data_IF_445535256723
#
_entry.id   IF_445535256723
#
_cell.length_a   1.000
_cell.length_b   1.000
_cell.length_c   1.000
_cell.angle_alpha   90.00
_cell.angle_beta   90.00
_cell.angle_gamma   90.00
#
_symmetry.space_group_name_H-M   'P 1'
#
loop_
_entity.id
_entity.type
_entity.pdbx_description
1 polymer ?
#
# COMPACT_ATOMS: atom_id res chain seq x y z
N UNK A 1 -4.68 2.64 11.20
CA UNK A 1 -4.84 3.52 10.10
C UNK A 1 -4.43 2.95 9.29
N UNK A 2 -5.05 3.00 7.52
CA UNK A 2 -4.05 2.69 6.16
C UNK A 2 -4.72 3.78 5.49
N UNK A 3 -3.45 4.20 4.36
CA UNK A 3 -3.21 5.23 3.50
C UNK A 3 -2.75 4.75 2.42
N UNK A 4 -3.53 5.16 1.10
CA UNK A 4 -3.18 4.93 -0.41
C UNK A 4 -1.73 5.70 -0.11
N UNK A 5 -0.81 4.52 -0.90
CA UNK A 5 0.81 4.87 -1.18
C UNK A 5 1.58 4.59 -2.67
N UNK A 6 0.07 4.83 -3.49
CA UNK A 6 -0.07 3.73 -5.10
C UNK A 6 1.09 4.97 -5.67
N UNK A 7 2.04 3.76 -6.80
CA UNK A 7 3.51 4.17 -7.75
C UNK A 7 2.83 4.18 -8.70
N UNK A 8 2.31 3.42 -9.07
CA UNK A 8 1.74 2.74 -10.89
C UNK A 8 2.99 2.02 -11.41
N UNK A 9 4.21 2.05 -10.62
CA UNK A 9 5.44 1.67 -11.57
C UNK A 9 5.52 0.23 -12.30
N UNK A 10 4.46 -0.38 -11.69
CA UNK A 10 4.22 -1.57 -12.98
C UNK A 10 3.87 -1.20 -14.07
N UNK A 11 2.97 -0.76 -13.83
CA UNK A 11 2.31 0.08 -15.46
C UNK A 11 3.34 0.88 -16.22
N UNK A 12 4.25 1.65 -15.87
CA UNK A 12 5.64 2.69 -16.29
C UNK A 12 6.96 1.60 -16.45
N UNK A 13 6.87 0.40 -15.72
CA UNK A 13 8.05 -0.14 -16.26
C UNK A 13 8.99 0.05 -15.49
N UNK A 14 8.84 0.46 -14.29
CA UNK A 14 9.83 1.16 -13.19
C UNK A 14 9.82 0.06 -11.65
N UNK A 15 10.91 0.03 -11.72
CA UNK A 15 11.29 -0.59 -10.24
C UNK A 15 11.00 -0.01 -9.08
N UNK A 16 10.06 -0.88 -8.30
CA UNK A 16 9.21 -0.68 -7.12
C UNK A 16 10.17 -0.91 -5.92
N UNK A 17 10.27 -0.45 -4.91
CA UNK A 17 10.78 -0.64 -3.83
C UNK A 17 10.06 0.35 -2.49
N UNK A 18 9.29 -0.44 -1.38
CA UNK A 18 8.99 0.17 -0.59
C UNK A 18 9.05 0.60 0.37
N UNK A 19 10.66 0.91 0.88
CA UNK A 19 11.48 1.66 1.37
C UNK A 19 11.86 3.01 0.81
N UNK A 20 12.28 2.98 -0.44
CA UNK A 20 12.13 4.46 -1.47
C UNK A 20 11.43 5.16 -1.95
N UNK A 21 10.28 4.12 -3.12
CA UNK A 21 9.82 4.42 -4.07
C UNK A 21 8.78 6.18 -3.69
N UNK A 22 8.92 7.03 -3.94
CA UNK A 22 7.88 7.87 -3.57
C UNK A 22 6.44 7.56 -3.95
N UNK A 23 5.31 8.52 -3.63
CA UNK A 23 3.99 8.26 -3.74
C UNK A 23 3.60 9.55 -4.11
N UNK A 24 4.08 10.76 -5.16
CA UNK A 24 4.05 11.74 -5.21
C UNK A 24 2.11 12.37 -5.39
N UNK A 25 1.52 11.43 -6.27
CA UNK A 25 0.19 11.60 -6.49
C UNK A 25 -0.31 11.30 -5.83
N UNK A 26 -0.18 10.38 -4.27
CA UNK A 26 -1.23 10.07 -3.39
C UNK A 26 -1.45 11.60 -1.87
N UNK A 27 -0.69 13.00 -3.02
CA UNK A 27 -0.32 13.76 -1.78
C UNK A 27 0.10 14.09 -0.34
N UNK A 28 0.73 14.87 -0.17
CA UNK A 28 1.58 15.39 1.18
C UNK A 28 1.50 14.53 2.44
N UNK A 29 0.12 13.97 2.41
CA UNK A 29 -0.03 13.51 3.50
C UNK A 29 0.49 11.93 3.14
N UNK A 30 0.19 11.20 2.13
CA UNK A 30 0.97 10.47 2.07
C UNK A 30 2.04 10.07 2.41
N UNK A 31 3.04 11.07 1.60
CA UNK A 31 3.98 11.30 1.65
C UNK A 31 5.00 10.88 2.72
N UNK A 32 3.99 11.77 3.79
CA UNK A 32 4.98 11.91 5.14
C UNK A 32 4.68 10.57 6.06
N UNK A 33 3.19 10.36 5.89
CA UNK A 33 2.95 8.58 6.58
C UNK A 33 3.07 8.05 6.26
N UNK A 34 3.82 7.06 4.89
CA UNK A 34 4.49 5.94 4.94
C UNK A 34 6.12 5.94 5.12
N UNK A 35 6.56 7.45 5.84
CA UNK A 35 8.02 7.49 6.42
C UNK A 35 8.10 7.78 7.75
N UNK A 36 7.21 7.65 8.21
CA UNK A 36 7.07 7.03 10.13
C UNK A 36 7.37 6.13 10.21
N UNK A 37 8.44 5.87 10.96
CA UNK A 37 9.12 4.52 11.70
C UNK A 37 7.98 3.35 11.84
N UNK A 38 6.61 3.94 12.36
CA UNK A 38 5.80 2.60 12.41
C UNK A 38 5.10 1.88 11.30
N UNK A 39 5.44 2.71 10.66
CA UNK A 39 4.64 2.57 8.92
C UNK A 39 4.84 1.00 8.31
N UNK A 40 4.29 0.45 7.86
CA UNK A 40 5.06 -0.58 7.18
C UNK A 40 4.11 -0.88 6.02
N UNK A 41 4.37 -0.93 4.61
CA UNK A 41 4.33 -0.27 3.43
C UNK A 41 4.45 -2.39 2.40
N UNK A 42 3.37 -1.74 2.22
CA UNK A 42 2.68 -3.28 0.91
C UNK A 42 3.87 -3.14 -0.18
N UNK A 43 4.58 -4.76 -0.39
CA UNK A 43 4.92 -4.78 -1.92
C UNK A 43 4.25 -4.70 -3.16
N UNK A 44 3.03 -4.13 -3.45
CA UNK A 44 2.18 -3.89 -4.63
C UNK A 44 2.89 -3.04 -5.09
N UNK A 45 3.72 -3.14 -6.26
CA UNK A 45 4.79 -1.94 -7.08
C UNK A 45 2.92 -0.68 -8.04
N UNK A 46 2.00 -1.61 -7.92
CA UNK A 46 0.84 -1.00 -8.58
C UNK A 46 -0.22 0.25 -7.10
N UNK A 47 -0.49 -0.19 -6.59
CA UNK A 47 -1.28 -0.20 -5.88
C UNK A 47 -1.14 -0.25 -4.27
N UNK A 48 0.36 0.17 -4.11
CA UNK A 48 0.96 0.28 -2.63
C UNK A 48 0.05 0.16 -1.52
N UNK A 49 -0.05 0.26 -0.75
CA UNK A 49 -0.62 0.98 0.85
C UNK A 49 0.31 1.08 2.33
N UNK A 50 0.12 2.19 2.73
CA UNK A 50 0.76 1.87 4.11
C UNK A 50 0.12 2.17 5.31
N UNK A 51 0.04 1.37 6.24
CA UNK A 51 -0.36 1.19 7.49
C UNK A 51 0.18 1.48 8.85
N UNK A 52 -0.51 1.73 9.85
CA UNK A 52 0.03 2.03 11.42
C UNK A 52 -0.72 1.39 12.33
N UNK A 53 -0.72 0.92 13.26
CA UNK A 53 -1.03 -0.06 13.68
C UNK A 53 -1.27 -1.88 13.83
N UNK A 54 -2.51 -2.03 15.15
CA UNK A 54 -2.10 -3.48 15.28
C UNK A 54 -2.02 -4.89 13.95
N UNK A 55 -2.63 -4.31 12.99
CA UNK A 55 -3.50 -4.55 11.74
C UNK A 55 -2.62 -4.30 10.61
N UNK A 56 -1.16 -3.59 10.77
CA UNK A 56 -0.97 -3.42 9.90
C UNK A 56 0.15 -4.05 8.64
N UNK A 57 0.59 -4.93 9.43
CA UNK A 57 1.39 -6.77 9.01
C UNK A 57 -0.06 -6.91 8.04
N UNK A 58 -1.33 -7.64 8.63
CA UNK A 58 -1.80 -7.84 7.84
C UNK A 58 -2.67 -7.27 6.26
N UNK A 59 -3.04 -5.74 6.92
CA UNK A 59 -3.05 -4.91 5.68
C UNK A 59 -2.13 -4.87 4.71
N UNK A 60 -1.00 -4.64 5.29
CA UNK A 60 0.16 -4.13 4.21
C UNK A 60 0.50 -5.28 3.91
N UNK A 61 0.46 -6.95 3.81
CA UNK A 61 0.74 -8.26 3.43
C UNK A 61 0.67 -8.24 1.87
N UNK A 62 1.05 -8.58 0.80
CA UNK A 62 0.67 -9.19 -0.33
C UNK A 62 0.83 -10.48 -0.75
N UNK A 63 -0.79 -11.14 -1.07
CA UNK A 63 -1.19 -12.40 -0.85
C UNK A 63 -1.87 -12.96 -2.60
N UNK A 64 -1.88 -12.13 -3.38
CA UNK A 64 -2.37 -12.09 -4.77
C UNK A 64 -1.51 -11.75 -5.76
N UNK A 65 -1.66 -11.89 -7.06
CA UNK A 65 -0.97 -11.78 -7.78
C UNK A 65 -2.30 -10.32 -8.53
N UNK A 66 -2.93 -10.03 -8.23
CA UNK A 66 -4.17 -9.05 -8.46
C UNK A 66 -3.94 -7.76 -7.33
N UNK A 67 -3.54 -6.51 -7.96
CA UNK A 67 -3.92 -5.27 -7.28
C UNK A 67 -5.09 -5.02 -6.88
N UNK A 68 -6.77 -5.72 -7.74
CA UNK A 68 -7.39 -5.01 -7.32
C UNK A 68 -8.67 -6.50 -7.22
N UNK A 69 -8.35 -7.54 -7.93
CA UNK A 69 -9.16 -8.76 -7.78
C UNK A 69 -9.42 -9.66 -6.48
N UNK A 70 -9.70 -10.95 -6.37
CA UNK A 70 -9.75 -12.08 -5.58
C UNK A 70 -8.54 -11.95 -4.73
N UNK A 71 -8.72 -11.55 -3.39
CA UNK A 71 -7.25 -11.36 -1.98
C UNK A 71 -6.69 -10.50 -2.35
N UNK A 72 -7.03 -9.38 -3.24
CA UNK A 72 -5.82 -7.99 -2.74
C UNK A 72 -6.33 -7.47 -2.07
N UNK A 73 -5.47 -6.56 -1.61
CA UNK A 73 -5.48 -5.70 -0.42
C UNK A 73 -7.22 -5.10 -0.72
N UNK A 74 -7.52 -4.56 -1.59
CA UNK A 74 -9.03 -3.87 -1.40
C UNK A 74 -10.72 -4.90 -0.88
N UNK A 75 -9.74 -6.34 -1.59
CA UNK A 75 -11.23 -7.33 -1.57
C UNK A 75 -11.08 -7.67 0.30
N UNK A 76 -9.38 -8.16 0.80
CA UNK A 76 -9.96 -8.11 1.90
C UNK A 76 -9.72 -7.16 2.72
N UNK A 77 -9.62 -6.33 2.69
CA UNK A 77 -10.07 -4.76 3.45
C UNK A 77 -11.31 -4.38 3.76
N UNK A 78 -12.18 -4.76 2.43
CA UNK A 78 -13.74 -4.43 2.82
C UNK A 78 -14.29 -5.43 3.05
N UNK A 79 -13.94 -6.58 3.08
CA UNK A 79 -14.27 -8.05 3.71
C UNK A 79 -14.01 -7.78 5.36
N UNK A 80 -13.34 -7.19 5.81
CA UNK A 80 -12.73 -6.41 7.27
C UNK A 80 -13.25 -5.55 7.58
N UNK A 81 -14.35 -5.26 6.87
CA UNK A 81 -15.30 -3.73 7.27
C UNK A 81 -14.23 -2.41 7.18
N UNK A 82 -13.50 -2.44 6.70
CA UNK A 82 -12.41 -0.78 6.26
C UNK A 82 -13.30 -0.10 5.26
N UNK A 83 -12.99 1.28 6.33
CA UNK A 83 -13.89 2.02 5.68
C UNK A 83 -12.78 3.36 5.02
#
# INVERSE_FOLDING_TARGET
>A
MVVPTFTYSLGKGEIYDPKTTPCPLMGQFSEYFWRLLEAKRSLDPFLSVAAIGPRADELTKVVANTSFGKDSFFDRFTKMGGY
#
